data_IF_596974642698
#
_entry.id   IF_596974642698
#
_cell.length_a   1.000
_cell.length_b   1.000
_cell.length_c   1.000
_cell.angle_alpha   90.00
_cell.angle_beta   90.00
_cell.angle_gamma   90.00
#
_symmetry.space_group_name_H-M   'P 1'
#
loop_
_entity.id
_entity.type
_entity.pdbx_description
1 polymer ?
#
# COMPACT_ATOMS: atom_id res chain seq x y z
N UNK A 1 -31.73 -37.48 -4.14
CA UNK A 1 -31.64 -36.20 -3.01
C UNK A 1 -30.71 -35.43 -3.65
N UNK A 2 -30.37 -34.58 -4.38
CA UNK A 2 -28.82 -34.52 -4.21
C UNK A 2 -28.85 -32.53 -2.93
N UNK A 3 -27.98 -33.50 -2.14
CA UNK A 3 -27.55 -32.84 -1.25
C UNK A 3 -26.93 -31.57 -1.55
N UNK A 4 -26.98 -30.06 -2.00
CA UNK A 4 -26.97 -29.20 -2.21
C UNK A 4 -25.73 -28.57 -0.57
N UNK A 5 -24.37 -28.79 -0.84
CA UNK A 5 -23.32 -28.73 0.35
C UNK A 5 -23.43 -26.95 0.21
N UNK A 6 -23.93 -26.44 0.80
CA UNK A 6 -23.55 -25.15 1.43
C UNK A 6 -22.82 -24.73 1.96
N UNK A 7 -21.96 -24.42 1.59
CA UNK A 7 -20.65 -23.80 1.71
C UNK A 7 -20.44 -22.94 2.80
N UNK A 8 -20.53 -22.91 3.73
CA UNK A 8 -20.23 -22.28 5.28
C UNK A 8 -19.27 -21.15 5.13
N UNK A 9 -19.91 -20.10 4.46
CA UNK A 9 -18.90 -18.63 4.71
C UNK A 9 -18.37 -18.13 5.71
N UNK A 10 -17.30 -18.86 6.18
CA UNK A 10 -16.38 -18.74 6.88
C UNK A 10 -16.09 -17.41 7.01
N UNK A 11 -15.74 -16.63 8.83
CA UNK A 11 -15.96 -15.28 8.39
C UNK A 11 -14.34 -14.90 8.78
N UNK A 12 -13.91 -13.73 8.09
CA UNK A 12 -12.55 -13.75 7.76
C UNK A 12 -11.79 -14.15 9.13
N UNK A 13 -12.51 -13.24 10.17
CA UNK A 13 -11.32 -13.35 11.59
C UNK A 13 -11.41 -14.92 12.39
N UNK A 14 -12.44 -15.73 11.75
CA UNK A 14 -12.42 -17.46 11.23
C UNK A 14 -11.23 -17.93 10.58
N UNK A 15 -11.14 -17.52 9.72
CA UNK A 15 -9.72 -18.21 8.77
C UNK A 15 -8.57 -17.09 9.39
N UNK A 16 -8.06 -16.45 10.15
CA UNK A 16 -7.65 -15.44 10.39
C UNK A 16 -6.66 -16.63 12.09
N UNK A 17 -7.71 -16.56 12.22
CA UNK A 17 -7.94 -17.29 14.10
C UNK A 17 -7.50 -18.82 13.97
N UNK A 18 -8.18 -19.36 12.85
CA UNK A 18 -7.82 -20.56 12.09
C UNK A 18 -5.93 -20.81 11.59
N UNK A 19 -5.47 -19.66 11.17
CA UNK A 19 -4.37 -19.35 10.63
C UNK A 19 -3.07 -19.30 11.91
N UNK A 20 -3.82 -18.72 12.90
CA UNK A 20 -2.57 -18.87 14.31
C UNK A 20 -3.17 -19.37 15.63
N UNK A 21 -4.62 -19.77 15.47
CA UNK A 21 -4.87 -20.73 16.76
C UNK A 21 -5.25 -21.60 16.37
N UNK A 22 -4.53 -22.69 17.29
CA UNK A 22 -5.07 -24.42 16.92
C UNK A 22 -6.01 -24.45 18.02
N UNK A 23 -6.80 -24.22 18.31
CA UNK A 23 -7.84 -24.06 19.36
C UNK A 23 -9.29 -23.81 18.85
N UNK A 24 -10.41 -24.45 19.23
CA UNK A 24 -11.48 -24.35 18.55
C UNK A 24 -12.46 -23.00 18.24
N UNK A 25 -12.31 -22.52 17.26
CA UNK A 25 -13.09 -20.87 16.63
C UNK A 25 -14.39 -20.47 17.39
N UNK A 26 -14.39 -21.96 17.80
CA UNK A 26 -16.12 -21.62 18.45
C UNK A 26 -16.20 -21.38 20.00
N UNK A 27 -15.12 -21.61 20.77
CA UNK A 27 -15.11 -21.07 22.47
C UNK A 27 -14.49 -19.46 22.02
N UNK A 28 -13.77 -19.04 21.43
CA UNK A 28 -13.68 -17.16 21.03
C UNK A 28 -14.61 -16.51 20.89
N UNK A 29 -15.77 -16.76 21.02
CA UNK A 29 -16.66 -15.53 21.51
C UNK A 29 -16.63 -13.88 21.07
N UNK A 30 -17.18 -13.89 19.62
CA UNK A 30 -17.16 -12.94 19.50
C UNK A 30 -17.48 -12.00 17.62
N UNK A 31 -18.70 -13.10 17.59
CA UNK A 31 -19.07 -12.19 15.97
C UNK A 31 -20.01 -12.14 16.13
N UNK A 32 -20.37 -10.86 15.48
CA UNK A 32 -21.79 -10.01 15.52
C UNK A 32 -21.85 -10.03 13.55
N UNK A 33 -23.06 -10.31 13.15
CA UNK A 33 -23.20 -10.59 11.79
C UNK A 33 -22.96 -9.18 10.41
N UNK A 34 -23.28 -8.00 11.93
CA UNK A 34 -23.42 -6.50 11.18
C UNK A 34 -21.86 -6.43 11.05
N UNK A 35 -20.57 -7.01 11.76
CA UNK A 35 -19.16 -6.67 11.52
C UNK A 35 -19.08 -7.23 10.44
N UNK A 36 -19.84 -8.07 9.76
CA UNK A 36 -19.47 -8.32 8.55
C UNK A 36 -19.74 -8.07 6.68
N UNK A 37 -20.98 -7.87 7.11
CA UNK A 37 -21.38 -6.51 6.33
C UNK A 37 -21.14 -5.34 6.45
N UNK A 38 -20.10 -4.50 7.15
CA UNK A 38 -19.59 -3.27 7.77
C UNK A 38 -18.06 -3.35 7.00
N UNK A 39 -17.43 -4.52 6.83
CA UNK A 39 -16.52 -4.98 6.28
C UNK A 39 -16.40 -4.77 5.09
N UNK A 40 -17.20 -5.85 4.48
CA UNK A 40 -17.69 -6.21 3.02
C UNK A 40 -17.88 -4.76 2.73
N UNK A 41 -18.75 -3.48 3.16
CA UNK A 41 -18.70 -2.17 2.58
C UNK A 41 -17.31 -1.64 2.70
N UNK A 42 -16.39 -1.60 3.71
CA UNK A 42 -15.29 -0.96 3.51
C UNK A 42 -14.36 -1.64 2.61
N UNK A 43 -14.36 -2.68 2.00
CA UNK A 43 -14.01 -3.50 1.17
C UNK A 43 -13.85 -2.92 -0.10
N UNK A 44 -15.36 -2.72 -0.54
CA UNK A 44 -16.12 -1.95 -1.83
C UNK A 44 -15.94 -0.41 -1.85
N UNK A 45 -15.87 0.40 -0.62
CA UNK A 45 -15.28 1.44 -0.83
C UNK A 45 -13.93 1.57 -1.55
N UNK A 46 -13.15 0.84 -0.37
CA UNK A 46 -11.69 0.25 -0.97
C UNK A 46 -11.37 0.47 -2.67
N UNK A 47 -12.25 -0.45 -3.22
CA UNK A 47 -11.94 -1.16 -4.45
C UNK A 47 -12.35 0.37 -5.36
N UNK A 48 -13.35 0.81 -4.79
CA UNK A 48 -13.92 2.08 -5.90
C UNK A 48 -13.06 3.24 -5.77
N UNK A 49 -12.53 3.42 -4.99
CA UNK A 49 -11.42 4.57 -4.35
C UNK A 49 -10.29 4.42 -5.46
N UNK A 50 -9.32 2.84 -5.52
CA UNK A 50 -8.29 2.45 -6.43
C UNK A 50 -8.94 2.38 -7.57
N UNK A 51 -9.99 2.50 -7.96
CA UNK A 51 -10.54 2.07 -9.21
C UNK A 51 -10.61 3.31 -9.91
N UNK A 52 -11.32 4.24 -9.18
CA UNK A 52 -11.13 6.05 -9.57
C UNK A 52 -9.81 6.31 -9.60
N UNK A 53 -8.53 6.51 -9.04
CA UNK A 53 -7.59 6.68 -8.79
C UNK A 53 -6.72 6.07 -9.88
N UNK A 54 -7.05 5.18 -10.43
CA UNK A 54 -6.37 4.22 -11.98
C UNK A 54 -7.21 4.76 -13.38
N UNK A 55 -8.20 5.20 -13.46
CA UNK A 55 -9.25 5.59 -14.12
C UNK A 55 -8.67 6.84 -15.05
N UNK A 56 -7.89 7.67 -13.91
CA UNK A 56 -7.11 8.94 -14.09
C UNK A 56 -5.70 8.75 -15.26
N UNK A 57 -5.60 7.85 -14.91
CA UNK A 57 -4.42 7.31 -16.33
C UNK A 57 -4.67 5.93 -16.85
N UNK A 58 -5.92 5.82 -17.16
CA UNK A 58 -6.20 4.93 -18.21
C UNK A 58 -5.74 4.75 -19.61
N UNK A 59 -5.82 6.44 -20.05
CA UNK A 59 -5.76 6.52 -21.24
C UNK A 59 -3.90 6.84 -21.73
N UNK A 60 -3.00 6.24 -20.46
CA UNK A 60 -1.84 6.84 -20.48
C UNK A 60 -1.36 5.15 -21.34
N UNK A 61 -0.63 5.30 -22.50
CA UNK A 61 -0.34 4.40 -23.52
C UNK A 61 1.21 3.48 -22.68
N UNK A 62 1.59 2.50 -22.38
CA UNK A 62 3.12 2.16 -21.94
C UNK A 62 4.27 2.48 -22.91
N UNK A 63 5.22 3.06 -22.37
CA UNK A 63 6.31 3.60 -23.32
C UNK A 63 6.50 1.87 -23.98
N UNK A 64 7.35 1.40 -25.19
CA UNK A 64 7.81 0.14 -25.41
C UNK A 64 9.00 -0.34 -24.81
N UNK A 65 9.89 0.49 -23.98
CA UNK A 65 10.92 0.13 -23.83
C UNK A 65 11.19 0.54 -22.00
N UNK A 66 11.38 -0.60 -20.79
CA UNK A 66 11.71 -0.45 -19.59
C UNK A 66 12.99 0.62 -19.47
N UNK A 67 12.38 1.31 -18.47
CA UNK A 67 13.69 2.41 -18.06
C UNK A 67 15.01 1.96 -17.68
N UNK A 68 15.40 1.05 -16.79
CA UNK A 68 16.15 0.09 -16.27
C UNK A 68 16.85 -1.06 -17.36
N UNK A 69 16.69 -1.63 -18.40
CA UNK A 69 16.65 -2.85 -19.03
C UNK A 69 16.92 -2.12 -19.95
N UNK A 70 16.27 -1.22 -20.78
CA UNK A 70 15.94 -0.89 -21.77
C UNK A 70 15.27 -2.59 -23.04
N UNK A 71 14.77 -3.23 -22.08
CA UNK A 71 14.12 -4.37 -22.43
C UNK A 71 12.29 -4.05 -23.23
N UNK A 72 11.96 -5.36 -23.58
CA UNK A 72 10.38 -4.99 -23.96
C UNK A 72 9.70 -4.77 -22.68
N UNK A 73 8.76 -3.27 -22.82
CA UNK A 73 7.93 -3.10 -21.48
C UNK A 73 6.79 -3.59 -21.92
N UNK A 74 6.15 -4.62 -21.66
CA UNK A 74 4.49 -4.94 -21.27
C UNK A 74 3.45 -4.19 -21.22
N UNK A 75 2.30 -4.14 -21.48
CA UNK A 75 1.36 -2.83 -20.90
C UNK A 75 0.98 -3.76 -19.60
N UNK A 76 0.63 -5.22 -19.52
CA UNK A 76 0.68 -5.38 -18.06
C UNK A 76 1.65 -5.43 -17.00
N UNK A 77 2.45 -4.31 -17.37
CA UNK A 77 3.59 -4.34 -16.18
C UNK A 77 3.18 -4.04 -14.86
N UNK A 78 3.41 -4.82 -13.90
CA UNK A 78 3.10 -4.15 -12.62
C UNK A 78 2.93 -2.86 -12.00
N UNK A 79 4.34 -2.22 -12.28
CA UNK A 79 4.43 -0.86 -11.87
C UNK A 79 4.17 0.19 -12.97
N UNK A 80 3.56 -0.18 -14.20
CA UNK A 80 3.10 0.56 -14.95
C UNK A 80 1.34 0.55 -14.69
N UNK A 81 1.32 -0.76 -14.69
CA UNK A 81 -0.70 -0.27 -14.27
C UNK A 81 -0.94 0.72 -12.63
N UNK A 82 -0.28 0.46 -11.69
CA UNK A 82 -0.15 1.05 -10.31
C UNK A 82 0.65 2.09 -10.25
N UNK A 83 1.25 2.87 -11.16
CA UNK A 83 1.81 3.78 -10.50
C UNK A 83 2.71 4.60 -11.85
N UNK A 84 2.29 4.34 -12.77
CA UNK A 84 2.86 4.87 -14.32
C UNK A 84 4.21 5.06 -14.54
N UNK A 85 4.65 4.08 -14.24
CA UNK A 85 6.31 3.41 -13.89
C UNK A 85 6.60 2.94 -15.35
N UNK A 86 7.82 2.96 -15.95
CA UNK A 86 8.07 2.39 -16.96
C UNK A 86 9.26 1.12 -16.56
N UNK A 87 8.62 0.09 -15.94
CA UNK A 87 9.80 -0.98 -15.37
C UNK A 87 8.78 -2.08 -15.87
N UNK A 88 9.43 -2.93 -16.23
CA UNK A 88 9.39 -4.56 -16.35
C UNK A 88 9.52 -5.29 -14.89
N UNK A 89 8.46 -6.09 -14.92
CA UNK A 89 8.70 -6.93 -13.67
C UNK A 89 9.66 -7.64 -13.36
N UNK A 90 10.22 -7.76 -14.10
CA UNK A 90 12.27 -8.45 -13.58
C UNK A 90 12.84 -7.51 -13.21
N UNK A 91 12.81 -5.66 -13.60
CA UNK A 91 13.76 -5.06 -12.99
C UNK A 91 12.58 -4.05 -11.35
N UNK A 92 11.65 -4.92 -11.87
CA UNK A 92 10.58 -4.21 -10.09
C UNK A 92 11.13 -4.86 -8.86
N UNK A 93 12.23 -6.30 -8.91
CA UNK A 93 12.94 -6.62 -7.58
C UNK A 93 14.00 -6.08 -6.81
N UNK A 94 14.81 -4.63 -7.95
CA UNK A 94 15.22 -3.66 -7.33
C UNK A 94 15.05 -2.67 -5.91
N UNK A 95 15.50 -2.54 -5.27
CA UNK A 95 15.50 -2.43 -4.04
C UNK A 95 14.95 -0.50 -4.17
N UNK A 96 15.18 -0.01 -5.26
CA UNK A 96 15.02 1.17 -5.86
C UNK A 96 13.23 1.37 -6.18
N UNK A 97 12.47 0.10 -6.57
CA UNK A 97 11.64 -0.12 -6.54
C UNK A 97 10.35 -0.85 -5.64
N UNK A 98 10.94 -0.84 -4.78
CA UNK A 98 10.18 -1.56 -3.32
C UNK A 98 8.76 -0.37 -3.23
N UNK A 99 8.26 -1.51 -2.69
CA UNK A 99 7.06 -0.97 -1.89
C UNK A 99 7.11 -0.55 -0.41
N UNK A 100 6.98 0.92 -0.08
CA UNK A 100 7.08 1.19 1.43
C UNK A 100 5.80 1.51 1.57
N UNK A 101 5.23 1.45 3.11
CA UNK A 101 4.13 1.64 3.47
C UNK A 101 4.42 3.45 3.78
N UNK A 102 2.76 3.70 4.26
CA UNK A 102 2.57 5.04 4.86
C UNK A 102 2.94 5.54 5.62
N UNK A 103 3.41 4.65 7.14
CA UNK A 103 4.14 4.80 7.85
C UNK A 103 5.65 5.11 8.07
N UNK A 104 6.52 3.60 7.24
CA UNK A 104 7.45 4.10 6.83
C UNK A 104 8.25 5.26 5.75
N UNK A 105 6.96 5.45 4.63
CA UNK A 105 7.61 6.89 4.16
C UNK A 105 7.22 8.00 5.21
N UNK A 106 6.85 7.90 5.77
CA UNK A 106 6.72 9.52 6.83
C UNK A 106 7.66 9.19 7.72
N UNK A 107 8.32 8.22 8.66
CA UNK A 107 9.74 7.68 9.20
C UNK A 107 10.27 8.19 8.59
N UNK A 108 10.93 7.28 7.85
CA UNK A 108 12.23 7.47 6.79
C UNK A 108 12.37 8.46 5.63
N UNK A 109 11.44 9.61 5.26
CA UNK A 109 11.47 10.57 4.37
C UNK A 109 10.93 11.61 5.29
N UNK A 110 10.45 11.71 6.35
CA UNK A 110 10.14 12.79 7.22
C UNK A 110 8.67 13.51 6.53
N UNK A 111 7.75 13.02 5.49
CA UNK A 111 7.20 13.27 5.14
C UNK A 111 5.82 13.48 5.75
N UNK A 112 5.09 14.54 4.95
CA UNK A 112 3.45 14.82 6.14
C UNK A 112 2.37 14.25 5.29
N UNK A 113 1.01 13.79 5.87
CA UNK A 113 0.16 13.42 4.58
C UNK A 113 -0.42 14.83 4.05
N UNK A 114 -0.22 15.57 3.60
CA UNK A 114 -0.11 16.56 3.08
C UNK A 114 0.76 16.39 2.13
N UNK A 115 2.26 16.29 1.88
CA UNK A 115 2.60 15.49 1.10
C UNK A 115 2.99 14.43 0.10
N UNK A 116 2.37 13.72 1.04
CA UNK A 116 2.01 12.37 0.11
C UNK A 116 -0.14 12.64 -0.52
N UNK A 117 -0.96 12.97 0.18
CA UNK A 117 -2.30 12.97 -0.35
C UNK A 117 -2.70 14.09 -1.31
N UNK A 118 -1.92 15.18 -0.60
CA UNK A 118 -2.16 16.94 -1.36
C UNK A 118 -1.57 17.25 -1.92
N UNK A 119 -0.20 17.46 -2.33
CA UNK A 119 0.84 17.99 -2.74
C UNK A 119 0.75 17.37 -4.28
N UNK A 120 0.45 18.28 -5.29
CA UNK A 120 -0.10 18.02 -7.19
C UNK A 120 1.41 17.55 -7.42
N UNK A 121 2.05 16.47 -8.39
CA UNK A 121 0.50 15.52 -8.67
C UNK A 121 0.83 14.50 -7.32
N UNK A 122 -0.79 14.49 -7.38
CA UNK A 122 -0.54 12.93 -5.41
C UNK A 122 -0.09 11.82 -5.90
N UNK A 123 0.29 11.65 -4.93
CA UNK A 123 1.26 9.75 -5.21
C UNK A 123 0.43 9.11 -4.99
N UNK A 124 0.68 7.77 -6.07
CA UNK A 124 -0.25 6.70 -6.16
C UNK A 124 0.12 6.01 -5.61
N UNK A 125 -0.52 5.18 -5.08
CA UNK A 125 -0.61 3.76 -4.21
C UNK A 125 -1.59 3.04 -4.56
N UNK A 126 -0.86 1.07 -3.53
CA UNK A 126 -1.99 0.14 -3.64
C UNK A 126 -2.66 0.11 -2.03
N UNK A 127 -4.06 -0.04 -2.13
CA UNK A 127 -4.29 -0.19 -1.06
C UNK A 127 -4.01 -1.78 -0.38
N UNK A 128 -3.76 -2.12 0.34
CA UNK A 128 -3.71 -3.63 0.74
C UNK A 128 -4.41 -3.75 2.25
N UNK A 129 -5.09 -4.64 2.66
CA UNK A 129 -5.70 -5.21 4.20
C UNK A 129 -3.99 -5.06 4.96
N UNK A 130 -4.54 -4.41 6.05
CA UNK A 130 -3.67 -4.74 7.57
C UNK A 130 -3.10 -5.76 7.71
N UNK A 131 -2.11 -6.37 7.87
CA UNK A 131 -1.24 -7.66 7.98
C UNK A 131 -1.59 -7.80 9.35
N UNK A 132 -1.74 -7.12 10.00
CA UNK A 132 -1.98 -7.22 11.90
C UNK A 132 -3.05 -7.34 12.11
N UNK A 133 -4.28 -7.15 11.61
CA UNK A 133 -5.51 -7.12 11.54
C UNK A 133 -6.37 -6.59 10.23
N UNK A 134 -7.17 -7.57 9.78
CA UNK A 134 -8.09 -6.94 8.45
C UNK A 134 -9.13 -5.54 8.61
N UNK A 135 -9.09 -5.93 10.08
CA UNK A 135 -10.08 -4.96 10.50
C UNK A 135 -9.83 -3.64 10.69
N UNK A 136 -8.64 -3.69 10.76
CA UNK A 136 -7.89 -2.15 10.53
C UNK A 136 -8.06 -1.66 9.46
N UNK A 137 -7.96 -0.24 9.32
CA UNK A 137 -7.56 0.43 7.88
C UNK A 137 -6.58 -0.04 6.88
N UNK A 138 -7.28 -0.14 5.73
CA UNK A 138 -5.91 -0.64 4.45
C UNK A 138 -5.02 -0.25 4.82
N UNK A 139 -3.73 -0.79 4.54
CA UNK A 139 -2.68 0.12 4.38
C UNK A 139 -2.71 0.64 3.35
N UNK A 140 -1.85 1.85 3.10
CA UNK A 140 -1.00 2.37 2.04
C UNK A 140 0.24 2.08 1.24
N UNK A 141 0.60 1.51 0.14
CA UNK A 141 1.93 1.12 -0.66
C UNK A 141 2.24 2.20 -1.32
N UNK A 142 3.41 2.94 -1.45
CA UNK A 142 4.29 3.96 -1.91
C UNK A 142 4.93 3.22 -2.42
N UNK A 143 5.74 3.23 -3.97
CA UNK A 143 7.11 3.47 -4.54
C UNK A 143 7.82 3.94 -4.28
N UNK A 144 8.94 3.16 -3.48
CA UNK A 144 9.89 4.05 -3.21
C UNK A 144 10.81 5.56 -3.79
N UNK A 145 10.83 4.99 -5.45
CA UNK A 145 11.40 6.12 -5.99
C UNK A 145 10.42 7.23 -6.26
N UNK A 146 9.30 7.12 -5.77
CA UNK A 146 8.29 8.57 -6.03
C UNK A 146 8.13 8.99 -4.85
N UNK A 147 8.62 8.09 -3.49
CA UNK A 147 8.99 9.11 -1.96
C UNK A 147 9.82 9.55 -2.21
N UNK A 148 11.50 8.75 -2.78
CA UNK A 148 12.57 9.94 -2.94
C UNK A 148 12.28 10.89 -4.16
N UNK A 149 11.74 11.14 -5.19
CA UNK A 149 11.58 12.39 -5.25
C UNK A 149 10.62 13.32 -4.70
N UNK A 150 9.43 13.27 -4.49
CA UNK A 150 8.71 14.05 -3.43
C UNK A 150 9.49 14.74 -2.36
N UNK A 151 10.25 13.32 -1.96
CA UNK A 151 11.55 13.88 -0.25
C UNK A 151 12.02 15.19 -1.27
N UNK A 152 12.78 15.29 -2.31
CA UNK A 152 13.56 16.43 -2.99
C UNK A 152 12.67 17.29 -3.19
N UNK A 153 11.71 17.22 -3.45
CA UNK A 153 10.93 18.34 -3.81
C UNK A 153 10.49 19.20 -2.27
N UNK A 154 10.28 18.55 -1.26
CA UNK A 154 10.29 18.83 0.00
C UNK A 154 11.62 19.98 0.66
N UNK A 155 12.71 18.74 0.47
CA UNK A 155 13.86 18.87 1.15
C UNK A 155 15.14 20.19 0.46
N UNK A 156 14.67 20.08 -0.74
CA UNK A 156 15.99 20.38 -1.75
C UNK A 156 16.97 19.00 -1.90
N UNK A 157 17.40 18.62 -1.44
CA UNK A 157 18.48 17.51 -1.52
C UNK A 157 18.12 16.17 -0.36
N UNK A 158 18.88 15.53 -0.37
CA UNK A 158 18.94 14.23 0.54
C UNK A 158 20.16 14.93 1.73
N UNK A 159 20.78 15.25 1.60
CA UNK A 159 21.78 16.05 2.72
C UNK A 159 21.09 16.97 3.73
N UNK A 160 19.73 17.79 3.43
CA UNK A 160 19.01 18.53 4.02
C UNK A 160 18.09 17.60 5.08
N UNK A 161 17.69 16.64 3.69
CA UNK A 161 16.53 15.45 4.92
C UNK A 161 17.42 15.16 5.60
N UNK A 162 18.63 14.70 5.81
CA UNK A 162 19.64 13.97 6.74
C UNK A 162 19.75 14.58 7.51
N UNK A 163 19.95 16.12 7.48
CA UNK A 163 20.14 17.10 8.71
C UNK A 163 18.72 17.14 9.90
N UNK A 164 18.03 17.51 8.58
CA UNK A 164 16.45 17.50 9.37
C UNK A 164 16.52 16.12 9.99
N UNK A 165 16.60 15.01 10.11
CA UNK A 165 16.95 13.83 11.00
C UNK A 165 17.32 14.01 11.99
N UNK A 166 18.54 14.04 11.91
CA UNK A 166 19.49 14.44 12.81
C UNK A 166 19.40 15.10 14.18
N UNK A 167 18.47 16.27 13.62
CA UNK A 167 18.05 17.38 14.52
C UNK A 167 16.82 17.09 15.43
N UNK A 168 16.15 15.98 14.62
CA UNK A 168 14.91 15.24 15.17
C UNK A 168 15.08 14.35 15.99
N UNK A 169 16.29 13.85 15.82
CA UNK A 169 17.01 12.60 16.79
C UNK A 169 18.05 13.05 18.12
N UNK A 170 18.58 14.68 17.86
CA UNK A 170 19.11 15.09 18.88
C UNK A 170 18.33 16.33 20.09
N UNK A 171 17.44 16.18 19.34
CA UNK A 171 16.13 17.14 20.08
C UNK A 171 15.21 15.84 20.81
N UNK A 172 15.20 14.33 20.49
CA UNK A 172 14.53 13.87 21.42
C UNK A 172 15.40 13.21 21.86
N UNK A 173 16.60 13.28 22.52
CA UNK A 173 17.60 12.88 23.09
C UNK A 173 17.68 14.32 24.14
N UNK A 174 17.72 15.54 23.96
CA UNK A 174 17.33 16.50 24.81
C UNK A 174 16.41 16.63 25.93
N UNK A 175 15.50 15.89 25.59
CA UNK A 175 13.89 15.51 26.14
C UNK A 175 14.01 14.66 26.88
N UNK A 176 14.32 13.45 26.95
CA UNK A 176 14.47 12.65 27.61
C UNK A 176 15.66 12.51 28.48
#
# INVERSE_FOLDING_TARGET
>A
MKRHFEKKQISIVEKLYKQHHKQSYASAGGFNSDDDELEERREQISEALQKNQNKLYEHLSPPELCLDCEGPLFSDAYLWKYFSQPICNKCRELEKHKLITRTEAKTKFLLTDADLDCRKPPLRYISRKNPHNPRYGDMKLYLRSQLEARALEVYGSFTSLEQAKQKRELNREKAN
#
